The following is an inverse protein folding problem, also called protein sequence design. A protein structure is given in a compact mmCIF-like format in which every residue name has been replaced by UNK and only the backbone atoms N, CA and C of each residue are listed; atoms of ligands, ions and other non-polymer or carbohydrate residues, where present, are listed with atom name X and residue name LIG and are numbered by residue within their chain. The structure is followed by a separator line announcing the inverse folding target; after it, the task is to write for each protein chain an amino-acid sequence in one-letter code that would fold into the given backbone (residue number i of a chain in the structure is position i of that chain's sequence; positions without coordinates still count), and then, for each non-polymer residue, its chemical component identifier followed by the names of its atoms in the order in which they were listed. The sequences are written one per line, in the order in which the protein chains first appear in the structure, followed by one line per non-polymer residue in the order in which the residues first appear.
data_IF_884752907509
#
_entry.id   IF_884752907509
#
_cell.length_a   1.000
_cell.length_b   1.000
_cell.length_c   1.000
_cell.angle_alpha   90.00
_cell.angle_beta   90.00
_cell.angle_gamma   90.00
#
_symmetry.space_group_name_H-M   'P 1'
#
loop_
_entity.id
_entity.type
_entity.pdbx_description
1 polymer ?
#
# COMPACT_ATOMS: atom_id res chain seq x y z
N UNK A 1 -26.02 26.80 22.17
CA UNK A 1 -26.14 25.81 22.22
C UNK A 1 -25.95 25.73 20.55
N UNK A 2 -24.78 25.27 20.31
CA UNK A 2 -23.96 24.64 19.09
C UNK A 2 -24.01 23.01 18.93
N UNK A 3 -25.10 22.91 17.70
CA UNK A 3 -25.07 21.47 17.11
C UNK A 3 -23.97 20.91 16.79
N UNK A 4 -23.11 20.06 17.06
CA UNK A 4 -21.96 19.47 16.57
C UNK A 4 -22.75 18.30 15.76
N UNK A 5 -23.04 18.34 14.25
CA UNK A 5 -22.97 17.80 12.86
C UNK A 5 -22.16 16.66 13.22
N UNK A 6 -22.85 15.43 14.20
CA UNK A 6 -22.49 14.13 13.39
C UNK A 6 -22.51 13.36 12.23
N UNK A 7 -20.93 13.55 11.71
CA UNK A 7 -21.33 13.16 10.31
C UNK A 7 -21.29 11.68 10.52
N UNK A 8 -22.49 10.89 9.76
CA UNK A 8 -22.19 9.28 9.21
C UNK A 8 -20.90 8.53 9.59
N UNK A 9 -20.60 8.02 10.54
CA UNK A 9 -18.68 8.03 10.16
C UNK A 9 -18.70 6.55 9.63
N UNK A 10 -17.89 6.52 8.47
CA UNK A 10 -17.94 5.20 7.93
C UNK A 10 -16.68 4.49 8.74
N UNK A 11 -16.91 3.19 9.57
CA UNK A 11 -16.20 2.60 10.27
C UNK A 11 -14.61 2.44 9.61
N UNK A 12 -13.52 2.82 10.31
CA UNK A 12 -12.14 2.77 10.22
C UNK A 12 -11.62 1.65 9.76
N UNK A 13 -11.33 1.40 8.58
CA UNK A 13 -10.70 -0.14 8.44
C UNK A 13 -9.22 0.04 9.03
N UNK A 14 -8.51 1.03 9.12
CA UNK A 14 -6.95 1.17 10.02
C UNK A 14 -7.33 2.34 11.14
N UNK A 15 -7.17 2.28 12.38
CA UNK A 15 -7.21 3.41 13.62
C UNK A 15 -5.88 2.73 13.90
N UNK A 16 -4.66 3.69 13.89
CA UNK A 16 -3.60 3.77 14.45
C UNK A 16 -3.35 5.03 15.87
N UNK A 17 -3.24 4.77 16.81
CA UNK A 17 -3.04 5.61 17.91
C UNK A 17 -1.57 5.72 18.77
N UNK A 18 -0.93 6.43 18.78
CA UNK A 18 0.44 6.88 19.00
C UNK A 18 1.49 5.38 18.95
N UNK A 19 1.52 4.27 17.95
CA UNK A 19 2.18 3.95 17.36
C UNK A 19 3.59 3.99 17.32
N UNK A 20 4.93 3.28 18.05
CA UNK A 20 6.26 3.51 18.03
C UNK A 20 6.56 2.37 17.82
N UNK A 21 7.96 2.41 17.25
CA UNK A 21 8.65 1.54 16.87
C UNK A 21 10.30 2.14 17.19
N UNK A 22 10.94 1.48 18.36
CA UNK A 22 12.50 1.21 18.32
C UNK A 22 13.09 -0.03 18.16
N UNK A 23 13.99 -0.11 17.39
CA UNK A 23 14.51 -1.54 16.90
C UNK A 23 15.58 -1.91 17.97
N UNK A 24 16.24 -3.02 18.05
CA UNK A 24 16.90 -3.30 19.35
C UNK A 24 18.40 -3.09 19.32
N UNK A 25 18.70 -2.90 18.35
CA UNK A 25 20.05 -1.53 17.31
C UNK A 25 19.99 -0.31 18.33
N UNK A 26 18.55 0.02 19.17
CA UNK A 26 18.24 1.43 19.54
C UNK A 26 17.96 2.42 18.31
N UNK A 27 18.29 2.01 17.32
CA UNK A 27 17.26 2.60 16.27
C UNK A 27 15.93 2.99 16.26
N UNK A 28 15.28 4.55 16.97
CA UNK A 28 14.18 4.99 16.41
C UNK A 28 13.30 4.94 15.45
N UNK A 29 12.85 4.10 14.90
CA UNK A 29 12.27 3.89 13.69
C UNK A 29 10.95 4.69 13.28
N UNK A 30 10.32 5.12 14.19
CA UNK A 30 8.98 5.65 14.15
C UNK A 30 8.70 6.14 15.55
N UNK A 31 8.32 8.05 15.52
CA UNK A 31 7.74 8.12 16.60
C UNK A 31 6.43 8.07 16.60
N UNK A 32 5.51 8.43 17.91
CA UNK A 32 3.95 8.08 17.80
C UNK A 32 3.69 8.46 16.36
N UNK A 33 2.79 7.95 16.04
CA UNK A 33 1.97 7.69 14.61
C UNK A 33 0.84 7.55 15.00
N UNK A 34 0.13 8.49 14.72
CA UNK A 34 -1.93 8.47 14.95
C UNK A 34 -1.99 8.99 13.03
N UNK A 35 -2.88 8.05 13.26
CA UNK A 35 -3.52 7.88 11.48
C UNK A 35 -4.96 6.91 11.54
N UNK A 36 -6.05 7.65 10.59
CA UNK A 36 -7.12 6.64 10.88
C UNK A 36 -7.27 6.51 9.34
N UNK A 37 -7.43 5.51 8.79
CA UNK A 37 -7.85 5.07 7.21
C UNK A 37 -9.66 4.59 6.91
N UNK A 38 -9.98 5.21 6.31
CA UNK A 38 -11.57 4.80 5.90
C UNK A 38 -11.82 3.07 5.13
N UNK A 39 -12.51 2.46 5.34
CA UNK A 39 -12.75 1.46 4.55
C UNK A 39 -13.12 2.21 2.84
N UNK A 40 -12.34 1.27 2.15
CA UNK A 40 -12.41 1.80 0.62
C UNK A 40 -11.44 2.83 0.03
N UNK A 41 -10.71 3.22 1.00
CA UNK A 41 -9.56 4.67 0.83
C UNK A 41 -8.62 3.89 -0.16
N UNK A 42 -8.32 4.85 -0.44
CA UNK A 42 -6.71 4.78 -1.60
C UNK A 42 -6.05 6.02 -0.87
N UNK A 43 -4.93 5.09 0.20
CA UNK A 43 -3.85 6.47 1.20
C UNK A 43 -2.52 6.01 0.69
N UNK A 44 -1.60 6.88 0.36
CA UNK A 44 -0.02 6.54 -0.06
C UNK A 44 0.46 7.45 1.26
N UNK A 45 1.67 6.67 1.68
CA UNK A 45 2.48 7.07 2.48
C UNK A 45 3.48 7.57 1.65
N UNK A 46 3.47 8.28 1.50
CA UNK A 46 4.71 9.25 1.10
C UNK A 46 6.28 10.13 2.12
N UNK A 47 7.51 9.25 1.14
CA UNK A 47 8.43 10.20 1.93
C UNK A 47 9.74 9.63 1.34
N UNK A 48 11.02 10.31 1.89
CA UNK A 48 11.85 9.66 1.52
C UNK A 48 12.41 8.54 2.23
N UNK A 49 13.57 7.35 1.81
CA UNK A 49 13.92 6.20 2.32
C UNK A 49 14.75 6.42 3.63
N UNK A 50 14.41 5.40 4.59
CA UNK A 50 14.53 4.92 5.78
C UNK A 50 13.63 5.85 6.54
N UNK A 51 12.28 6.74 6.33
CA UNK A 51 11.62 7.15 6.98
C UNK A 51 10.39 6.57 7.55
N UNK A 52 10.52 5.12 8.06
CA UNK A 52 9.57 4.09 8.71
C UNK A 52 8.30 3.67 8.05
N UNK A 53 8.51 4.04 6.55
CA UNK A 53 6.86 3.63 5.98
C UNK A 53 6.61 2.05 5.77
N UNK A 54 7.70 1.49 5.37
CA UNK A 54 7.86 0.04 5.41
C UNK A 54 7.78 -0.56 7.14
N UNK A 55 8.22 0.06 8.05
CA UNK A 55 8.27 -0.10 9.25
C UNK A 55 6.69 -0.17 9.59
N UNK A 56 6.04 1.01 9.53
CA UNK A 56 4.70 1.17 9.52
C UNK A 56 3.85 0.58 8.64
N UNK A 57 3.89 0.09 7.88
CA UNK A 57 3.07 -1.06 6.53
C UNK A 57 3.10 -2.31 7.10
N UNK A 58 4.49 -2.78 7.68
CA UNK A 58 4.38 -4.42 8.44
C UNK A 58 3.70 -4.10 9.61
N UNK A 59 3.81 -3.70 10.73
CA UNK A 59 2.98 -3.33 11.81
C UNK A 59 2.01 -3.09 11.68
N UNK A 60 1.34 -2.88 10.81
CA UNK A 60 -0.19 -2.77 10.14
C UNK A 60 -0.25 -4.20 9.68
N UNK A 61 0.22 -4.87 9.32
CA UNK A 61 -0.07 -5.81 8.51
C UNK A 61 0.25 -6.76 9.88
N UNK A 62 0.85 -6.74 11.02
CA UNK A 62 0.96 -7.42 12.29
C UNK A 62 2.53 -8.42 12.01
N UNK A 63 2.95 -8.02 11.25
CA UNK A 63 4.68 -8.83 10.66
C UNK A 63 5.31 -7.99 11.36
N UNK A 64 5.42 -6.86 12.06
CA UNK A 64 6.33 -6.26 13.25
C UNK A 64 5.28 -6.07 14.42
N UNK A 65 6.08 -6.35 16.09
CA UNK A 65 5.28 -5.60 16.89
C UNK A 65 5.13 -4.27 17.23
N UNK A 66 4.73 -3.38 17.63
CA UNK A 66 3.83 -1.86 18.24
C UNK A 66 4.75 -2.35 19.77
N UNK A 67 5.66 -1.06 19.69
CA UNK A 67 6.07 -1.47 21.26
C UNK A 67 5.49 -0.17 22.02
N UNK A 68 4.77 0.72 21.39
CA UNK A 68 3.65 1.62 22.29
C UNK A 68 2.53 2.37 21.22
N UNK A 69 1.59 2.40 21.68
CA UNK A 69 0.29 2.69 21.29
C UNK A 69 -0.52 1.54 20.86
N UNK A 70 -1.40 1.68 19.83
CA UNK A 70 -1.86 0.84 19.36
C UNK A 70 -2.15 0.52 17.73
N UNK A 71 -2.13 -0.53 16.99
CA UNK A 71 -2.92 -0.90 15.77
C UNK A 71 -4.01 -1.28 15.91
N UNK A 72 -5.06 -1.09 14.97
CA UNK A 72 -6.22 -1.94 14.87
C UNK A 72 -6.11 -1.82 13.18
N UNK A 73 -6.93 -3.15 12.46
CA UNK A 73 -7.48 -3.24 11.64
C UNK A 73 -8.95 -4.03 11.26
N UNK A 74 -9.85 -3.51 10.75
CA UNK A 74 -11.23 -3.84 11.07
C UNK A 74 -11.56 -3.75 12.65
N UNK A 75 -11.28 -3.00 13.59
CA UNK A 75 -11.72 -2.75 15.00
C UNK A 75 -10.90 -4.40 15.68
N UNK A 76 -9.66 -4.82 14.82
CA UNK A 76 -8.86 -6.45 15.89
C UNK A 76 -7.68 -5.31 15.95
N UNK A 77 -6.84 -5.75 16.69
CA UNK A 77 -4.92 -5.60 16.92
C UNK A 77 -4.91 -6.43 15.94
N UNK A 78 -3.83 -4.94 15.56
CA UNK A 78 -3.05 -6.00 13.84
C UNK A 78 -2.07 -7.09 14.73
N UNK A 79 -2.22 -8.30 13.38
CA UNK A 79 -1.55 -9.32 13.88
C UNK A 79 -2.91 -10.90 13.97
N UNK A 80 -3.85 -10.07 14.73
CA UNK A 80 -4.95 -11.00 14.98
C UNK A 80 -5.82 -11.62 14.00
N UNK A 81 -5.99 -13.02 14.20
CA UNK A 81 -6.49 -14.35 13.28
C UNK A 81 -7.68 -13.18 12.52
N UNK A 82 -7.50 -13.46 11.12
CA UNK A 82 -8.89 -12.86 10.41
C UNK A 82 -10.51 -13.32 10.33
N UNK A 83 -11.13 -12.62 10.76
CA UNK A 83 -12.67 -13.10 10.32
C UNK A 83 -12.64 -13.37 8.63
N UNK A 84 -13.62 -14.30 8.15
CA UNK A 84 -13.31 -15.31 6.88
C UNK A 84 -13.62 -13.84 5.88
N UNK A 85 -14.66 -13.04 6.47
CA UNK A 85 -14.83 -12.11 5.20
C UNK A 85 -13.72 -10.74 5.62
N UNK A 86 -12.40 -10.86 6.11
CA UNK A 86 -11.79 -9.84 6.18
C UNK A 86 -10.42 -10.59 5.74
N UNK A 87 -10.08 -10.28 4.80
CA UNK A 87 -8.49 -10.62 4.51
C UNK A 87 -7.50 -9.44 3.87
N UNK A 88 -6.31 -9.70 4.05
CA UNK A 88 -5.29 -8.58 4.22
C UNK A 88 -4.48 -8.99 3.82
N UNK A 89 -3.68 -8.67 2.29
CA UNK A 89 -2.74 -8.95 1.48
C UNK A 89 -1.98 -7.99 1.48
N UNK A 90 -0.61 -8.47 1.40
CA UNK A 90 0.42 -7.75 1.29
C UNK A 90 1.58 -7.93 0.02
N UNK A 91 1.92 -7.02 -0.47
CA UNK A 91 2.70 -7.12 -1.74
C UNK A 91 4.38 -6.08 -1.19
N UNK A 92 5.32 -7.22 -1.27
CA UNK A 92 6.52 -6.45 -0.87
C UNK A 92 7.28 -5.80 -2.06
N UNK A 93 8.17 -5.12 -1.98
CA UNK A 93 8.61 -4.70 -2.72
C UNK A 93 9.86 -5.54 -3.79
N UNK A 94 9.99 -6.07 -3.67
CA UNK A 94 10.42 -7.55 -4.33
C UNK A 94 9.03 -8.87 -4.23
N UNK A 95 9.45 -9.02 -5.26
CA UNK A 95 8.22 -10.18 -6.02
C UNK A 95 7.88 -11.22 -5.17
N UNK A 96 9.03 -11.77 -4.44
CA UNK A 96 9.18 -12.68 -3.27
C UNK A 96 8.29 -13.71 -3.89
N UNK A 97 8.67 -14.22 -5.30
CA UNK A 97 8.01 -15.49 -5.71
C UNK A 97 8.89 -16.74 -5.63
N UNK A 98 8.34 -17.86 -5.70
CA UNK A 98 9.05 -19.32 -5.86
C UNK A 98 9.58 -19.48 -6.85
N UNK A 99 10.96 -19.32 -7.12
CA UNK A 99 11.72 -19.30 -7.93
C UNK A 99 11.49 -21.22 -8.86
N UNK A 100 11.00 -22.11 -7.82
CA UNK A 100 10.90 -23.51 -8.23
C UNK A 100 9.35 -23.72 -9.06
N UNK A 101 8.44 -23.05 -8.39
CA UNK A 101 7.39 -22.96 -8.66
C UNK A 101 6.82 -21.82 -10.05
N UNK A 102 6.02 -22.51 -10.69
CA UNK A 102 5.19 -21.57 -11.60
C UNK A 102 4.47 -20.13 -11.10
N UNK A 103 4.08 -19.73 -12.41
CA UNK A 103 3.36 -18.53 -12.09
C UNK A 103 2.03 -18.58 -11.57
N UNK A 104 1.31 -19.91 -12.29
CA UNK A 104 0.37 -20.45 -11.36
C UNK A 104 0.36 -20.90 -10.20
N UNK A 105 1.48 -21.58 -9.95
CA UNK A 105 1.39 -22.16 -8.71
C UNK A 105 1.90 -21.24 -7.42
N UNK A 106 2.35 -19.82 -7.76
CA UNK A 106 3.20 -19.12 -7.08
C UNK A 106 1.23 -18.10 -6.44
N UNK A 107 0.32 -17.93 -7.86
CA UNK A 107 -0.74 -17.32 -7.63
C UNK A 107 -1.44 -17.98 -6.71
N UNK A 108 -1.50 -19.73 -6.88
CA UNK A 108 -2.41 -20.41 -6.22
C UNK A 108 -2.03 -20.52 -4.64
N UNK A 109 -1.09 -20.51 -4.11
CA UNK A 109 -0.56 -20.60 -2.97
C UNK A 109 -1.13 -20.52 -1.66
N UNK A 110 -1.64 -19.05 -1.73
CA UNK A 110 -2.66 -18.50 -0.77
C UNK A 110 -4.05 -18.92 -0.44
N UNK A 111 -4.45 -19.51 -1.64
CA UNK A 111 -5.95 -20.22 -1.42
C UNK A 111 -5.39 -21.85 -1.04
N UNK A 112 -4.69 -22.69 -1.02
CA UNK A 112 -4.28 -23.80 -0.67
C UNK A 112 -4.00 -23.33 0.71
N UNK A 113 -3.44 -22.76 1.20
CA UNK A 113 -2.84 -22.20 2.25
C UNK A 113 -4.12 -22.40 3.68
N UNK A 114 -4.83 -21.18 3.18
CA UNK A 114 -6.56 -21.07 3.50
C UNK A 114 -7.36 -22.30 3.70
N UNK A 115 -7.16 -23.73 3.08
CA UNK A 115 -7.72 -24.59 2.50
C UNK A 115 -9.12 -24.43 1.43
N UNK A 116 -8.94 -23.64 0.63
CA UNK A 116 -9.73 -23.57 -0.23
C UNK A 116 -10.14 -24.93 -0.72
N UNK A 117 -11.04 -25.19 -1.35
CA UNK A 117 -11.96 -26.59 -2.02
C UNK A 117 -10.94 -26.46 -3.39
N UNK A 118 -10.33 -27.51 -3.77
CA UNK A 118 -9.80 -27.61 -5.11
C UNK A 118 -10.26 -27.56 -6.37
N UNK A 119 -11.41 -27.51 -6.09
CA UNK A 119 -12.27 -27.11 -7.32
C UNK A 119 -12.76 -25.87 -7.33
N UNK A 120 -12.24 -25.12 -6.40
CA UNK A 120 -12.83 -23.63 -6.51
C UNK A 120 -11.32 -22.85 -6.63
N UNK A 121 -10.15 -23.56 -6.41
CA UNK A 121 -8.47 -22.61 -6.46
C UNK A 121 -8.63 -22.41 -8.35
N UNK A 122 -9.02 -23.37 -9.25
CA UNK A 122 -8.45 -23.08 -10.99
C UNK A 122 -8.81 -21.74 -11.13
N UNK A 123 -10.53 -21.55 -11.07
CA UNK A 123 -11.24 -20.55 -11.74
C UNK A 123 -10.16 -18.79 -11.11
N UNK A 124 -10.30 -19.11 -9.52
CA UNK A 124 -9.75 -18.00 -9.28
C UNK A 124 -8.57 -17.47 -9.27
N UNK A 125 -7.49 -18.40 -9.62
CA UNK A 125 -6.22 -18.33 -10.28
C UNK A 125 -6.49 -18.06 -11.37
N UNK A 126 -6.88 -18.18 -12.04
CA UNK A 126 -7.53 -17.83 -13.71
C UNK A 126 -7.65 -16.35 -13.83
N UNK A 127 -8.73 -15.99 -12.73
CA UNK A 127 -9.32 -14.79 -12.66
C UNK A 127 -8.20 -13.48 -12.41
N UNK A 128 -7.58 -14.08 -11.53
CA UNK A 128 -6.35 -13.28 -10.86
C UNK A 128 -5.20 -13.38 -12.23
N UNK A 129 -4.84 -14.34 -12.60
CA UNK A 129 -3.94 -14.03 -13.98
C UNK A 129 -4.69 -13.31 -14.70
N UNK A 130 -5.79 -13.13 -14.97
CA UNK A 130 -6.64 -12.45 -16.48
C UNK A 130 -6.34 -11.28 -16.16
N UNK A 131 -6.87 -10.74 -14.59
CA UNK A 131 -6.27 -9.32 -13.73
C UNK A 131 -5.44 -8.68 -14.32
N UNK A 132 -4.42 -9.16 -14.31
CA UNK A 132 -2.58 -8.73 -14.06
C UNK A 132 -2.09 -8.90 -15.84
N UNK A 133 -2.79 -9.85 -16.63
CA UNK A 133 -2.57 -9.74 -18.18
C UNK A 133 -1.42 -11.08 -18.24
N UNK A 134 -1.77 -12.07 -17.20
CA UNK A 134 -0.17 -12.84 -17.19
C UNK A 134 -1.40 -14.45 -17.95
N UNK A 135 -2.42 -14.79 -18.18
CA UNK A 135 -3.21 -15.93 -18.64
C UNK A 135 -1.77 -17.25 -19.31
N UNK A 136 -1.24 -16.23 -20.24
CA UNK A 136 -0.49 -17.43 -20.96
C UNK A 136 1.07 -17.22 -20.95
N UNK A 137 1.28 -17.57 -19.18
CA UNK A 137 2.43 -17.41 -18.77
C UNK A 137 2.15 -18.08 -17.72
N UNK A 138 0.91 -18.41 -17.29
CA UNK A 138 0.30 -19.46 -15.80
C UNK A 138 1.48 -20.93 -16.11
N UNK A 139 1.99 -21.50 -16.83
CA UNK A 139 3.09 -22.32 -16.69
C UNK A 139 4.49 -22.08 -16.80
N UNK A 140 4.50 -20.86 -16.90
CA UNK A 140 6.64 -20.56 -16.86
C UNK A 140 6.92 -20.44 -15.59
N UNK A 141 8.26 -21.07 -15.38
CA UNK A 141 8.47 -20.57 -13.77
C UNK A 141 9.25 -18.86 -13.89
N UNK A 142 9.52 -17.94 -12.62
CA UNK A 142 9.67 -16.82 -12.51
C UNK A 142 10.78 -16.38 -13.15
N UNK A 143 11.94 -17.04 -13.22
CA UNK A 143 12.76 -16.93 -14.39
C UNK A 143 12.84 -16.59 -15.73
N UNK A 144 12.07 -16.66 -16.12
CA UNK A 144 11.43 -16.71 -17.61
C UNK A 144 10.50 -15.06 -17.65
N UNK A 145 10.29 -14.40 -16.58
CA UNK A 145 9.73 -13.03 -16.61
C UNK A 145 9.95 -11.79 -16.44
N UNK A 146 10.43 -10.96 -17.50
CA UNK A 146 10.92 -9.57 -16.80
C UNK A 146 10.32 -9.45 -14.89
N UNK A 147 11.48 -8.32 -14.93
CA UNK A 147 10.80 -8.33 -13.33
C UNK A 147 9.13 -7.47 -12.92
N UNK A 148 8.80 -6.94 -14.11
CA UNK A 148 7.62 -6.07 -14.22
C UNK A 148 6.46 -7.15 -13.86
N UNK A 149 6.66 -8.07 -14.94
CA UNK A 149 6.08 -9.40 -15.03
C UNK A 149 6.31 -10.50 -13.97
N UNK A 150 7.08 -10.21 -12.94
CA UNK A 150 6.94 -10.86 -11.91
C UNK A 150 6.09 -10.60 -10.80
N UNK A 151 6.22 -8.75 -10.65
CA UNK A 151 5.62 -8.08 -9.60
C UNK A 151 4.27 -8.11 -10.09
N UNK A 152 3.63 -8.44 -11.22
CA UNK A 152 2.26 -8.70 -11.67
C UNK A 152 1.66 -10.15 -11.13
N UNK A 153 2.61 -11.08 -11.30
CA UNK A 153 2.26 -12.02 -10.09
C UNK A 153 2.37 -11.98 -8.96
N UNK A 154 3.31 -11.11 -8.15
CA UNK A 154 2.94 -11.09 -6.73
C UNK A 154 1.42 -10.04 -6.41
N UNK A 155 1.31 -8.95 -7.47
CA UNK A 155 -0.25 -8.44 -7.33
C UNK A 155 -0.88 -9.90 -7.35
N UNK A 156 -1.16 -10.37 -8.48
CA UNK A 156 -2.61 -11.49 -8.69
C UNK A 156 -2.23 -12.56 -7.63
N UNK A 157 -0.95 -13.05 -7.15
CA UNK A 157 -1.23 -13.74 -5.59
C UNK A 157 -1.44 -13.01 -4.58
N UNK A 158 -1.60 -11.53 -4.50
CA UNK A 158 -2.67 -11.03 -3.22
C UNK A 158 -3.95 -10.82 -3.83
N UNK A 159 -4.47 -10.65 -5.03
CA UNK A 159 -5.67 -10.58 -5.49
C UNK A 159 -6.41 -11.67 -5.25
N UNK A 160 -5.63 -13.17 -5.23
CA UNK A 160 -6.43 -14.13 -5.64
C UNK A 160 -7.22 -14.76 -4.13
N UNK A 161 -7.17 -13.98 -2.88
CA UNK A 161 -7.89 -14.23 -1.75
C UNK A 161 -9.00 -13.13 -1.48
N UNK A 162 -9.18 -12.66 -2.56
CA UNK A 162 -10.07 -11.55 -2.53
C UNK A 162 -9.97 -10.95 -1.30
N UNK A 163 -8.71 -9.82 -1.13
CA UNK A 163 -8.76 -9.30 -0.16
C UNK A 163 -9.33 -7.67 0.10
N UNK A 164 -9.96 -7.75 1.50
CA UNK A 164 -10.06 -6.01 1.77
C UNK A 164 -9.74 -5.39 2.18
N UNK A 165 -9.03 -5.84 2.11
CA UNK A 165 -7.51 -4.73 2.72
C UNK A 165 -6.27 -5.11 1.98
N UNK A 166 -5.25 -4.21 1.32
CA UNK A 166 -4.00 -4.23 0.16
C UNK A 166 -3.09 -3.35 0.60
N UNK A 167 -1.65 -3.81 1.33
CA UNK A 167 -0.87 -3.44 2.00
C UNK A 167 0.28 -3.50 0.74
N UNK A 168 1.00 -2.47 0.00
CA UNK A 168 1.87 -2.54 -0.97
C UNK A 168 3.31 -1.50 -0.30
N UNK A 169 4.12 -2.11 -0.43
CA UNK A 169 5.54 -1.45 -0.01
C UNK A 169 6.33 -1.79 -1.48
N UNK A 170 6.20 -0.41 -1.88
CA UNK A 170 7.41 0.61 -3.19
C UNK A 170 7.17 -0.74 -4.07
N UNK A 171 5.99 -0.74 -4.69
CA UNK A 171 5.71 -2.21 -5.61
C UNK A 171 6.59 -2.04 -6.80
N UNK A 172 6.32 -0.38 -7.50
CA UNK A 172 6.70 -0.08 -8.85
C UNK A 172 7.91 0.23 -8.91
N UNK A 173 8.71 0.66 -7.67
CA UNK A 173 10.12 1.26 -7.30
C UNK A 173 10.72 0.65 -8.67
N UNK A 174 11.32 -0.67 -8.86
CA UNK A 174 12.60 -0.86 -9.64
C UNK A 174 11.76 -1.14 -11.14
N UNK A 175 10.65 -0.62 -11.40
CA UNK A 175 10.44 -0.86 -12.75
C UNK A 175 10.47 0.84 -13.74
N UNK A 176 10.47 0.23 -14.40
CA UNK A 176 10.83 1.81 -15.97
C UNK A 176 9.16 2.44 -15.74
N UNK A 177 9.68 3.91 -16.41
CA UNK A 177 8.68 4.89 -16.11
C UNK A 177 7.31 4.49 -16.89
N UNK A 178 7.27 3.73 -18.03
CA UNK A 178 6.49 3.40 -19.37
C UNK A 178 5.63 1.99 -18.12
N UNK A 179 6.28 1.35 -17.89
CA UNK A 179 5.68 0.17 -17.04
C UNK A 179 5.07 0.27 -16.23
N UNK A 180 5.85 1.30 -15.16
CA UNK A 180 5.03 1.84 -13.89
C UNK A 180 3.74 2.24 -14.03
N UNK A 181 3.86 3.74 -15.02
CA UNK A 181 2.06 3.95 -15.70
C UNK A 181 1.71 3.53 -15.74
N UNK A 182 1.65 2.13 -16.61
CA UNK A 182 0.49 1.46 -16.97
C UNK A 182 0.23 0.30 -15.92
N UNK A 183 0.88 0.13 -15.17
CA UNK A 183 0.81 -0.40 -13.76
C UNK A 183 -0.13 0.09 -12.34
N UNK A 184 -0.04 1.54 -12.39
CA UNK A 184 -1.01 2.46 -11.73
C UNK A 184 -2.17 2.43 -12.25
N UNK A 185 -1.94 2.37 -13.66
CA UNK A 185 -3.67 2.69 -14.02
C UNK A 185 -4.55 1.39 -13.61
N UNK A 186 -3.52 0.16 -14.24
CA UNK A 186 -4.29 -0.98 -13.69
C UNK A 186 -4.87 -1.18 -12.30
N UNK A 187 -3.62 -0.92 -11.59
CA UNK A 187 -4.12 -1.08 -9.73
C UNK A 187 -5.06 -0.14 -9.72
N UNK A 188 -5.33 1.48 -10.48
CA UNK A 188 -6.27 1.70 -9.98
C UNK A 188 -8.12 1.16 -10.19
N UNK A 189 -7.97 0.73 -11.59
CA UNK A 189 -9.07 0.05 -12.50
C UNK A 189 -9.56 -1.04 -11.01
N UNK A 190 -8.93 -1.82 -10.39
CA UNK A 190 -8.86 -3.13 -9.90
C UNK A 190 -9.33 -2.52 -8.79
N UNK A 191 -8.48 -1.46 -8.00
CA UNK A 191 -9.16 -0.69 -6.89
C UNK A 191 -10.66 -0.24 -6.88
N UNK A 192 -11.02 0.49 -7.95
CA UNK A 192 -12.10 1.27 -8.46
C UNK A 192 -13.13 -0.23 -8.49
N UNK A 193 -13.24 -1.13 -8.79
CA UNK A 193 -14.00 -2.50 -9.08
C UNK A 193 -14.03 -3.32 -8.10
N UNK A 194 -13.23 -3.50 -7.09
CA UNK A 194 -13.24 -4.08 -6.05
C UNK A 194 -13.60 -3.16 -4.43
N UNK A 195 -13.64 -2.43 -4.75
CA UNK A 195 -14.03 -1.12 -3.09
C UNK A 195 -13.13 -1.75 -2.26
N UNK A 196 -11.92 -1.44 -2.48
CA UNK A 196 -11.06 -2.24 -1.46
C UNK A 196 -10.22 -1.26 -0.59
N UNK A 197 -9.70 -1.11 0.47
CA UNK A 197 -9.06 -0.16 1.45
C UNK A 197 -7.45 -0.81 0.55
N UNK A 198 -6.59 0.52 0.56
CA UNK A 198 -5.37 0.52 0.12
C UNK A 198 -4.37 1.38 0.64
N UNK A 199 -3.61 0.78 1.42
CA UNK A 199 -2.15 1.25 1.87
C UNK A 199 -1.11 1.14 0.65
N UNK A 200 -0.50 1.79 0.48
CA UNK A 200 0.49 2.08 -0.32
C UNK A 200 1.61 3.01 0.14
N UNK A 201 2.44 2.28 -0.08
CA UNK A 201 4.08 2.82 0.09
C UNK A 201 4.89 3.05 -1.51
N UNK A 202 5.53 4.46 -1.15
CA UNK A 202 6.33 4.99 -2.49
C UNK A 202 6.79 6.11 -2.18
N UNK A 203 8.31 6.65 -2.61
CA UNK A 203 8.83 7.68 -2.76
C UNK A 203 9.02 8.38 -4.28
N UNK A 204 7.68 8.36 -4.69
CA UNK A 204 7.28 8.76 -6.11
C UNK A 204 6.08 9.79 -5.72
N UNK A 205 6.31 10.97 -5.89
CA UNK A 205 5.33 11.79 -5.28
C UNK A 205 3.99 11.76 -7.26
N UNK A 206 4.49 11.41 -8.01
CA UNK A 206 3.60 11.27 -9.58
C UNK A 206 2.65 9.62 -9.09
N UNK A 207 3.62 9.04 -8.00
CA UNK A 207 2.37 7.38 -7.75
C UNK A 207 1.48 8.69 -7.02
N UNK A 208 1.79 9.14 -5.84
CA UNK A 208 0.79 9.41 -4.44
C UNK A 208 -0.12 10.25 -5.20
N UNK A 209 -0.05 11.51 -6.08
CA UNK A 209 -1.17 12.09 -6.60
C UNK A 209 -1.76 11.06 -7.52
N UNK A 210 -1.11 10.63 -8.37
CA UNK A 210 -2.24 9.43 -9.55
C UNK A 210 -3.01 9.10 -9.00
N UNK A 211 -2.35 7.98 -7.64
CA UNK A 211 -3.44 6.97 -7.22
C UNK A 211 -4.37 7.22 -6.27
N UNK A 212 -3.65 8.39 -5.06
CA UNK A 212 -4.71 8.42 -4.33
C UNK A 212 -5.81 9.29 -3.63
N UNK A 213 -6.62 9.05 -3.01
CA UNK A 213 -7.56 9.95 -2.41
C UNK A 213 -6.83 10.76 -1.58
N UNK A 214 -6.10 10.30 -0.47
CA UNK A 214 -4.93 10.76 0.40
C UNK A 214 -3.84 10.51 0.50
N UNK A 215 -3.06 11.51 0.40
CA UNK A 215 -1.31 11.58 1.03
C UNK A 215 -1.41 11.82 2.36
N UNK A 216 0.00 11.07 2.76
CA UNK A 216 0.40 10.83 3.91
C UNK A 216 1.70 11.31 4.29
N UNK A 217 2.02 12.37 4.66
CA UNK A 217 3.77 12.51 4.65
C UNK A 217 4.81 12.14 5.24
N UNK A 218 5.43 11.88 5.16
CA UNK A 218 6.46 10.96 6.53
C UNK A 218 7.64 11.88 6.35
N UNK A 219 8.48 12.36 7.31
CA UNK A 219 9.70 12.55 7.49
C UNK A 219 10.64 11.27 8.32
N UNK A 220 11.95 11.83 8.11
CA UNK A 220 13.16 10.81 8.43
C UNK A 220 13.65 11.11 9.54
N UNK A 221 13.96 10.09 10.87
CA UNK A 221 15.06 10.38 11.58
C UNK A 221 14.29 11.04 13.03
N UNK A 222 13.69 10.59 14.00
CA UNK A 222 12.64 9.65 13.38
C UNK A 222 11.49 9.82 12.56
N UNK A 223 11.14 8.36 12.12
CA UNK A 223 9.93 8.54 11.51
C UNK A 223 8.82 9.22 11.83
N UNK A 224 8.05 10.28 11.26
CA UNK A 224 6.88 10.59 11.68
C UNK A 224 5.72 11.40 10.58
N UNK A 225 4.19 11.24 10.61
CA UNK A 225 3.56 12.23 9.89
C UNK A 225 4.01 13.75 10.09
N UNK A 226 3.87 14.11 8.81
CA UNK A 226 4.79 15.87 8.74
C UNK A 226 3.42 16.54 8.06
N UNK A 227 2.63 15.96 7.41
CA UNK A 227 1.54 16.37 6.08
C UNK A 227 0.91 15.57 5.98
N UNK A 228 -0.79 15.80 5.28
CA UNK A 228 -1.49 15.17 5.09
C UNK A 228 -2.44 15.85 3.73
N UNK A 229 -2.69 15.20 3.24
CA UNK A 229 -3.36 15.96 2.15
C UNK A 229 -4.21 15.23 1.28
N UNK A 230 -5.23 15.88 1.23
CA UNK A 230 -6.36 14.81 0.34
C UNK A 230 -6.19 15.65 -1.08
N UNK A 231 -5.94 14.31 -2.34
CA UNK A 231 -6.24 14.76 -3.37
C UNK A 231 -8.17 14.61 -4.01
N UNK A 232 -8.47 15.98 -4.45
CA UNK A 232 -9.78 15.97 -4.34
C UNK A 232 -10.52 15.63 -6.18
N UNK A 233 -9.47 15.26 -6.85
CA UNK A 233 -9.84 15.11 -8.20
C UNK A 233 -10.29 13.48 -8.34
N UNK A 234 -11.66 13.49 -9.01
CA UNK A 234 -12.56 12.34 -9.29
C UNK A 234 -12.22 11.44 -9.93
N UNK A 235 -12.11 10.11 -9.95
CA UNK A 235 -11.87 8.99 -10.69
C UNK A 235 -13.23 8.61 -11.63
N UNK A 236 -12.43 7.93 -12.44
CA UNK A 236 -11.52 7.78 -12.87
C UNK A 236 -10.30 8.58 -13.45
N UNK A 237 -9.14 8.74 -13.31
CA UNK A 237 -8.13 9.03 -13.53
C UNK A 237 -7.05 8.81 -14.62
N UNK A 238 -6.97 9.54 -15.66
CA UNK A 238 -6.07 8.90 -17.07
C UNK A 238 -5.02 9.56 -16.98
N UNK A 239 -3.92 9.15 -17.85
CA UNK A 239 -3.07 9.53 -17.84
C UNK A 239 -3.02 11.38 -18.18
N UNK A 240 -3.84 11.93 -18.87
CA UNK A 240 -4.17 12.86 -19.09
C UNK A 240 -4.31 13.77 -17.60
N UNK A 241 -4.47 13.60 -16.78
CA UNK A 241 -4.61 14.32 -15.21
C UNK A 241 -2.85 14.66 -15.19
N UNK A 242 -2.21 13.53 -15.25
CA UNK A 242 -0.55 14.11 -14.70
C UNK A 242 -0.11 15.14 -15.58
N UNK A 243 -0.53 15.49 -16.90
CA UNK A 243 0.10 16.80 -17.66
C UNK A 243 -0.91 18.23 -17.06
N UNK A 244 -2.06 17.84 -16.50
CA UNK A 244 -2.61 19.13 -15.89
C UNK A 244 -2.42 20.10 -14.77
N UNK A 245 -2.40 21.61 -15.03
CA UNK A 245 -2.31 22.15 -13.76
C UNK A 245 -2.30 21.95 -12.24
N UNK A 246 -3.96 21.13 -12.35
CA UNK A 246 -4.08 20.92 -10.89
C UNK A 246 -3.29 19.68 -10.43
N UNK A 247 -2.41 19.08 -11.18
CA UNK A 247 -1.95 17.80 -11.22
C UNK A 247 -0.42 18.44 -10.09
N UNK A 248 0.02 19.63 -10.78
CA UNK A 248 0.83 19.68 -10.71
C UNK A 248 0.74 21.03 -9.24
N UNK A 249 -0.44 21.39 -9.16
CA UNK A 249 -0.46 22.06 -7.50
C UNK A 249 -0.50 21.50 -6.84
N UNK A 250 -1.17 19.85 -6.79
CA UNK A 250 -0.83 18.89 -5.53
C UNK A 250 0.62 17.98 -5.78
N UNK A 251 1.43 18.18 -7.21
CA UNK A 251 2.49 17.69 -6.70
C UNK A 251 3.61 18.52 -6.04
N UNK A 252 3.40 20.23 -6.42
CA UNK A 252 4.13 21.22 -5.78
C UNK A 252 3.99 21.49 -4.34
N UNK A 253 2.95 20.57 -3.74
CA UNK A 253 2.53 20.66 -2.28
C UNK A 253 3.15 20.17 -1.83
N UNK A 254 3.59 18.70 -2.27
CA UNK A 254 3.67 17.59 -1.48
C UNK A 254 5.25 17.81 -1.96
N UNK A 255 5.72 18.38 -2.57
CA UNK A 255 7.28 18.60 -2.94
C UNK A 255 7.91 19.93 -1.76
N UNK A 256 7.06 20.79 -1.74
CA UNK A 256 7.45 21.33 -0.64
C UNK A 256 7.28 21.31 1.06
N UNK A 257 6.21 20.47 1.14
CA UNK A 257 6.24 19.73 2.38
C UNK A 257 7.64 18.85 3.13
N UNK A 258 7.93 17.81 1.64
CA UNK A 258 9.02 17.57 1.73
C UNK A 258 10.18 17.67 1.89
N UNK A 259 10.68 19.23 1.19
CA UNK A 259 11.96 19.91 1.68
C UNK A 259 11.87 20.55 2.75
N UNK A 260 10.43 21.03 3.48
CA UNK A 260 10.57 21.66 4.79
C UNK A 260 10.77 20.65 6.07
N UNK A 261 10.27 19.46 5.76
CA UNK A 261 10.54 18.29 6.57
C UNK A 261 12.01 18.10 6.95
N UNK A 262 12.76 17.93 5.58
CA UNK A 262 14.12 17.67 4.96
C UNK A 262 15.00 18.65 6.02
N UNK A 263 14.77 20.32 5.48
CA UNK A 263 15.95 21.35 6.18
C UNK A 263 15.54 21.33 8.09
N UNK A 264 14.02 21.22 8.41
CA UNK A 264 13.88 21.00 9.72
C UNK A 264 14.74 19.87 10.25
N UNK A 265 15.00 18.84 9.85
CA UNK A 265 15.98 17.94 10.24
C UNK A 265 17.36 18.20 10.46
N UNK A 266 18.09 19.00 9.10
CA UNK A 266 19.53 19.49 8.86
C UNK A 266 19.47 20.04 10.50
N UNK A 267 18.34 21.21 10.29
CA UNK A 267 19.18 21.95 11.43
C UNK A 267 18.98 21.69 13.16
N UNK A 268 18.50 20.17 13.06
CA UNK A 268 18.28 19.42 14.57
C UNK A 268 19.37 18.63 14.21
N UNK A 269 19.87 18.23 13.79
CA UNK A 269 21.43 17.30 14.13
C UNK A 269 22.65 18.36 13.70
N UNK A 270 22.37 19.74 13.52
CA UNK A 270 23.65 20.75 13.95
C UNK A 270 23.28 21.42 15.48
N UNK A 271 22.26 21.30 16.13
CA UNK A 271 21.84 22.09 17.43
C UNK A 271 22.14 20.91 18.74
#
# INVERSE_FOLDING_TARGET
MTQVHMTTGHAAAIAIDGADKVYPDGTHALQPVHLSIRQGEFVTLLGPSGCGKSTLLKMIAGLLPVDQGSIRVDGQPAGSPQKSDQSLAFVFQSPTLMPWATVQANVRLPLELQGVPSGEIGPRVEEALRLVGLQQFAQHLPNALSGGMQMRVSIARAFVTDPSLLLMDEPFGALDEITRHKLDGELLDIWRQRQITVVFVTHSIHEAVFLSSRVVMMAARPGRIVDELTIAEPYPRTQEFMVTPEFNVYARHLQHSLFRASEAQADAELS
#
